data_IF_416183646446
#
_entry.id   IF_416183646446
#
_cell.length_a   1.000
_cell.length_b   1.000
_cell.length_c   1.000
_cell.angle_alpha   90.00
_cell.angle_beta   90.00
_cell.angle_gamma   90.00
#
_symmetry.space_group_name_H-M   'P 1'
#
loop_
_entity.id
_entity.type
_entity.pdbx_description
1 polymer ?
#
# COMPACT_ATOMS: atom_id res chain seq x y z
N UNK A 1 -15.15 -5.25 2.78
CA UNK A 1 -14.70 -5.26 1.67
C UNK A 1 -14.92 -3.69 0.89
N UNK A 2 -13.91 -2.76 2.13
CA UNK A 2 -13.33 -1.37 2.09
C UNK A 2 -12.94 -0.85 0.98
N UNK A 3 -11.95 0.27 0.98
CA UNK A 3 -11.80 0.78 -0.10
C UNK A 3 -10.13 0.50 -0.78
N UNK A 4 -9.72 -0.66 -0.07
CA UNK A 4 -8.00 -1.03 -0.40
C UNK A 4 -8.34 -2.15 -0.66
N UNK A 5 -9.29 -3.60 -0.58
CA UNK A 5 -9.55 -4.64 -1.12
C UNK A 5 -10.28 -5.09 -2.47
N UNK A 6 -9.83 -6.41 -3.06
CA UNK A 6 -10.52 -6.31 -4.06
C UNK A 6 -10.75 -7.75 -4.12
N UNK A 7 -12.37 -8.47 -4.46
CA UNK A 7 -12.46 -9.58 -5.08
C UNK A 7 -12.48 -10.34 -6.29
N UNK A 8 -11.10 -10.09 -7.10
CA UNK A 8 -11.13 -10.87 -8.50
C UNK A 8 -11.87 -12.09 -8.65
N UNK A 9 -11.68 -12.90 -7.94
CA UNK A 9 -12.49 -14.67 -8.28
C UNK A 9 -12.70 -15.09 -6.63
N UNK A 10 -13.88 -16.18 -6.86
CA UNK A 10 -14.23 -16.90 -5.84
C UNK A 10 -13.24 -17.61 -4.43
N UNK A 11 -12.25 -17.15 -4.93
CA UNK A 11 -10.75 -17.31 -3.75
C UNK A 11 -9.64 -16.62 -4.07
N UNK A 12 -9.82 -15.37 -4.15
CA UNK A 12 -8.79 -14.75 -4.36
C UNK A 12 -9.40 -13.18 -4.29
N UNK A 13 -8.35 -13.12 -3.02
CA UNK A 13 -8.97 -11.39 -2.32
C UNK A 13 -7.65 -11.00 -2.67
N UNK A 14 -7.67 -9.67 -2.88
CA UNK A 14 -6.17 -8.60 -2.84
C UNK A 14 -6.34 -7.49 -2.20
N UNK A 15 -5.35 -7.48 -1.36
CA UNK A 15 -5.19 -6.03 -0.52
C UNK A 15 -4.31 -5.00 -1.61
N UNK A 16 -4.33 -3.27 -1.60
CA UNK A 16 -3.97 -3.10 -2.79
C UNK A 16 -2.49 -2.72 -1.56
N UNK A 17 -1.18 -2.85 -2.32
CA UNK A 17 -0.28 -2.63 -1.49
C UNK A 17 -0.04 -1.09 -1.91
N UNK A 18 0.99 -0.48 -0.68
CA UNK A 18 0.67 1.01 -0.37
C UNK A 18 -0.78 1.72 0.44
N UNK A 19 -1.33 1.15 -0.02
CA UNK A 19 -2.89 1.90 0.01
C UNK A 19 -3.66 1.59 1.38
N UNK A 20 -4.03 2.72 1.83
CA UNK A 20 -4.54 2.69 3.45
C UNK A 20 -6.07 3.20 2.90
N UNK A 21 -7.21 2.85 2.69
CA UNK A 21 -8.35 3.60 2.87
C UNK A 21 -9.29 3.36 4.60
N UNK A 22 -10.08 3.85 4.51
CA UNK A 22 -10.86 4.23 5.64
C UNK A 22 -11.52 2.69 5.89
N UNK A 23 -11.84 2.20 7.13
CA UNK A 23 -12.96 1.03 7.42
C UNK A 23 -14.02 1.19 6.79
N UNK A 24 -15.11 0.67 6.06
CA UNK A 24 -16.29 0.39 5.77
C UNK A 24 -17.40 1.22 6.81
N UNK A 25 -17.01 0.99 7.93
CA UNK A 25 -18.11 2.05 9.13
C UNK A 25 -17.15 3.42 9.41
N UNK A 26 -16.11 3.38 9.26
CA UNK A 26 -15.58 4.79 9.37
C UNK A 26 -16.18 6.02 8.35
N UNK A 27 -15.80 7.23 9.07
CA UNK A 27 -15.94 8.47 7.72
C UNK A 27 -14.95 8.18 6.59
N UNK A 28 -16.09 8.07 5.06
CA UNK A 28 -15.35 8.01 4.27
C UNK A 28 -15.10 6.50 3.94
N UNK A 29 -15.28 5.49 4.61
CA UNK A 29 -15.03 4.39 4.03
C UNK A 29 -16.29 3.77 3.01
N UNK A 30 -17.35 4.16 2.80
CA UNK A 30 -18.47 3.91 2.25
C UNK A 30 -17.83 4.73 0.73
N UNK A 31 -17.38 6.37 0.57
CA UNK A 31 -16.95 6.44 -0.62
C UNK A 31 -15.55 5.88 -1.43
N UNK A 32 -14.53 5.21 -0.49
CA UNK A 32 -13.71 4.79 -0.71
C UNK A 32 -13.65 3.40 -1.35
N UNK A 33 -14.76 2.70 -1.43
CA UNK A 33 -15.02 1.30 -1.57
C UNK A 33 -15.84 1.52 -2.84
N UNK A 34 -17.00 2.65 -2.59
CA UNK A 34 -17.31 3.14 -4.09
C UNK A 34 -16.81 3.42 -5.01
N UNK A 35 -15.71 4.09 -4.94
CA UNK A 35 -14.75 4.78 -6.04
C UNK A 35 -13.65 3.47 -5.88
N UNK A 36 -13.11 3.01 -5.34
CA UNK A 36 -12.79 1.15 -5.41
C UNK A 36 -13.41 0.55 -6.55
N UNK A 37 -14.79 0.41 -6.79
CA UNK A 37 -15.75 -0.39 -7.31
C UNK A 37 -16.04 0.13 -8.54
N UNK A 38 -15.53 1.58 -8.82
CA UNK A 38 -15.84 2.30 -10.54
C UNK A 38 -15.06 2.07 -10.59
N UNK A 39 -13.49 2.18 -10.06
CA UNK A 39 -12.62 1.80 -11.43
C UNK A 39 -12.19 0.36 -11.90
N UNK A 40 -12.98 -0.80 -10.64
CA UNK A 40 -12.42 -2.00 -11.18
C UNK A 40 -13.37 -3.03 -11.69
N UNK A 41 -14.77 -2.60 -11.19
CA UNK A 41 -15.88 -3.92 -11.15
C UNK A 41 -16.15 -3.91 -12.95
N UNK A 42 -16.70 -5.09 -13.27
CA UNK A 42 -16.65 -5.45 -14.81
C UNK A 42 -15.69 -5.23 -16.00
N UNK A 43 -14.31 -4.88 -15.37
CA UNK A 43 -13.19 -4.84 -15.87
C UNK A 43 -12.35 -5.94 -15.82
N UNK A 44 -11.21 -6.12 -16.77
CA UNK A 44 -10.06 -7.04 -16.57
C UNK A 44 -8.90 -6.25 -15.54
N UNK A 45 -8.85 -6.91 -14.40
CA UNK A 45 -7.54 -6.35 -13.49
C UNK A 45 -6.03 -7.12 -14.12
N UNK A 46 -5.10 -6.20 -13.90
CA UNK A 46 -3.88 -7.01 -13.71
C UNK A 46 -3.68 -6.77 -13.12
N UNK A 47 -3.14 -7.96 -11.89
CA UNK A 47 -2.47 -8.04 -10.77
C UNK A 47 -0.86 -8.14 -11.00
N UNK A 48 -0.21 -7.33 -10.29
CA UNK A 48 1.06 -7.46 -9.96
C UNK A 48 1.38 -7.39 -8.71
N UNK A 49 1.78 -8.64 -8.22
CA UNK A 49 2.02 -9.29 -6.66
C UNK A 49 3.21 -8.35 -6.26
N UNK A 50 3.46 -8.34 -4.90
CA UNK A 50 4.93 -7.67 -4.22
C UNK A 50 5.37 -8.76 -3.93
N UNK A 51 6.60 -9.39 -5.02
CA UNK A 51 7.65 -10.40 -4.21
C UNK A 51 8.09 -10.49 -3.40
N UNK A 52 8.33 -9.13 -2.70
CA UNK A 52 8.75 -9.22 -1.10
C UNK A 52 7.98 -9.36 0.02
N UNK A 53 6.84 -9.93 -0.45
CA UNK A 53 5.24 -10.05 0.89
C UNK A 53 4.31 -11.25 0.43
N UNK A 54 4.83 -11.93 -0.33
CA UNK A 54 4.30 -13.30 -0.54
C UNK A 54 3.71 -14.12 0.46
N UNK A 55 2.72 -14.68 0.71
CA UNK A 55 2.08 -15.36 1.92
C UNK A 55 1.99 -14.50 2.73
N UNK A 56 2.19 -13.04 3.57
CA UNK A 56 2.59 -12.42 4.47
C UNK A 56 1.13 -11.63 5.03
N UNK A 57 0.29 -12.09 4.12
CA UNK A 57 -0.93 -10.84 4.60
C UNK A 57 -1.93 -12.70 5.92
N UNK A 58 -1.71 -11.95 6.78
CA UNK A 58 -2.42 -13.19 7.63
C UNK A 58 -4.38 -13.57 7.23
N UNK A 59 -4.59 -12.96 6.55
CA UNK A 59 -6.36 -13.23 6.22
C UNK A 59 -5.72 -14.32 4.93
N UNK A 60 -4.35 -14.35 4.04
CA UNK A 60 -4.54 -14.98 2.61
C UNK A 60 -5.02 -13.80 1.73
N UNK A 61 -4.78 -12.68 1.89
CA UNK A 61 -5.07 -11.90 0.37
C UNK A 61 -3.57 -11.90 0.15
N UNK A 62 -3.57 -11.71 -1.13
CA UNK A 62 -2.62 -11.37 -2.43
C UNK A 62 -2.15 -9.92 -2.07
N UNK A 63 -1.20 -9.67 -2.04
CA UNK A 63 -0.55 -8.29 -2.03
C UNK A 63 -0.44 -7.96 -3.41
N UNK A 64 -0.59 -6.98 -3.91
CA UNK A 64 -0.48 -6.46 -5.14
C UNK A 64 -0.49 -4.95 -5.62
N UNK A 65 -0.40 -4.37 -6.47
CA UNK A 65 -0.69 -3.28 -7.60
C UNK A 65 -2.04 -4.08 -8.64
N UNK A 66 -2.83 -2.74 -8.01
CA UNK A 66 -3.73 -3.42 -9.56
C UNK A 66 -3.95 -2.55 -10.54
N UNK A 67 -3.89 -2.83 -11.64
CA UNK A 67 -4.59 -2.08 -12.91
C UNK A 67 -5.62 -2.96 -13.27
N UNK A 68 -6.99 -1.68 -13.47
CA UNK A 68 -8.20 -2.48 -14.02
C UNK A 68 -8.90 -1.11 -15.17
N UNK A 69 -8.34 -1.97 -16.44
CA UNK A 69 -8.70 -1.48 -17.54
C UNK A 69 -7.69 -0.22 -17.83
N UNK A 70 -6.45 -0.51 -18.13
CA UNK A 70 -5.30 0.73 -18.30
C UNK A 70 -4.89 1.71 -17.34
N UNK A 71 -5.57 1.47 -15.79
CA UNK A 71 -6.19 2.53 -14.63
C UNK A 71 -5.26 1.73 -13.50
N UNK A 72 -4.35 2.76 -13.02
CA UNK A 72 -3.42 1.84 -11.74
C UNK A 72 -4.74 2.45 -10.59
N UNK A 73 -5.27 1.38 -9.75
CA UNK A 73 -6.05 1.35 -8.97
C UNK A 73 -5.58 2.17 -7.82
N UNK A 74 -4.29 1.03 -7.51
CA UNK A 74 -3.48 1.83 -5.99
C UNK A 74 -3.23 3.64 -6.36
N UNK A 75 -2.59 4.14 -7.43
CA UNK A 75 -2.14 5.45 -7.12
C UNK A 75 -3.47 6.18 -7.55
N UNK A 76 -4.31 5.60 -8.55
CA UNK A 76 -5.67 6.47 -8.55
C UNK A 76 -6.66 6.61 -7.20
N UNK A 77 -6.41 5.81 -6.62
CA UNK A 77 -7.27 6.06 -4.52
C UNK A 77 -6.63 6.45 -3.98
N UNK A 78 -5.17 6.63 -4.17
CA UNK A 78 -4.03 7.41 -3.52
C UNK A 78 -4.52 9.28 -3.66
N UNK A 79 -4.14 9.25 -5.16
CA UNK A 79 -4.61 10.39 -6.21
C UNK A 79 -6.30 11.37 -5.64
N UNK A 80 -6.94 10.15 -5.54
CA UNK A 80 -8.08 10.50 -5.00
C UNK A 80 -8.84 11.57 -3.75
N UNK A 81 -7.61 11.53 -2.71
CA UNK A 81 -8.02 11.28 -1.51
C UNK A 81 -8.57 10.69 -0.26
N UNK A 82 -9.12 9.59 -1.15
CA UNK A 82 -9.85 8.94 -0.30
C UNK A 82 -9.08 7.02 0.42
N UNK A 83 -7.48 7.46 0.02
CA UNK A 83 -7.10 6.97 0.73
C UNK A 83 -5.44 7.29 1.68
N UNK A 84 -4.71 7.00 1.98
CA UNK A 84 -3.32 7.29 2.42
C UNK A 84 -2.25 6.01 2.08
N UNK A 85 -1.23 6.50 1.94
CA UNK A 85 0.26 5.61 1.52
C UNK A 85 0.45 5.11 2.80
N UNK A 86 0.38 3.68 2.70
CA UNK A 86 0.85 2.46 4.14
C UNK A 86 1.97 2.15 3.53
N UNK A 87 3.25 2.98 4.40
CA UNK A 87 4.50 2.23 3.96
C UNK A 87 4.64 1.49 5.37
N UNK A 88 3.39 0.70 6.12
CA UNK A 88 3.72 0.11 7.06
C UNK A 88 4.91 -1.13 7.03
N UNK A 89 4.33 -2.29 5.51
CA UNK A 89 4.69 -3.68 4.90
C UNK A 89 6.24 -3.04 4.05
N UNK A 90 6.73 -1.75 3.91
CA UNK A 90 7.80 -1.24 3.35
C UNK A 90 8.82 -1.10 4.44
N UNK A 91 9.46 -1.86 5.67
CA UNK A 91 10.14 -1.55 6.83
C UNK A 91 11.26 -1.97 6.22
N UNK A 92 12.02 -1.35 6.19
CA UNK A 92 13.25 -1.76 5.12
C UNK A 92 13.53 -0.92 6.70
N UNK A 93 15.02 -1.26 6.97
CA UNK A 93 15.49 -0.70 7.89
C UNK A 93 17.05 -0.34 7.52
N UNK A 94 17.50 -0.10 8.39
CA UNK A 94 19.44 0.39 8.18
C UNK A 94 20.04 -1.09 7.89
N UNK A 95 19.83 -2.10 7.93
CA UNK A 95 20.08 -3.44 7.44
C UNK A 95 19.69 -3.95 6.74
N UNK A 96 18.73 -3.50 5.95
CA UNK A 96 18.46 -3.77 4.68
C UNK A 96 19.20 -3.24 3.46
N UNK A 97 19.56 -2.06 3.78
CA UNK A 97 20.51 -1.07 2.85
C UNK A 97 21.44 -0.99 2.72
N UNK A 98 22.16 -0.90 1.55
CA UNK A 98 23.67 -0.92 2.13
C UNK A 98 24.00 0.46 1.92
N UNK A 99 22.99 1.75 1.86
CA UNK A 99 23.73 2.88 1.95
C UNK A 99 23.62 3.34 3.13
N UNK A 100 24.34 4.69 3.40
CA UNK A 100 24.61 4.72 5.29
C UNK A 100 25.03 6.53 4.95
N UNK A 101 24.47 7.33 5.64
CA UNK A 101 24.63 8.31 6.15
C UNK A 101 24.29 9.86 5.25
N UNK A 102 22.65 9.38 4.60
CA UNK A 102 21.73 9.72 3.65
C UNK A 102 20.92 11.02 4.70
N UNK A 103 20.60 12.00 3.66
CA UNK A 103 19.52 12.55 3.86
C UNK A 103 18.25 11.94 4.02
N UNK A 104 17.84 11.81 5.54
CA UNK A 104 16.21 11.39 5.51
C UNK A 104 15.20 12.80 6.07
N UNK A 105 13.61 12.55 5.53
CA UNK A 105 13.07 13.55 5.18
C UNK A 105 12.06 13.21 6.04
N UNK A 106 10.82 14.41 6.53
CA UNK A 106 10.12 14.05 7.06
C UNK A 106 8.65 13.68 6.33
N UNK A 107 7.87 12.58 6.41
CA UNK A 107 8.21 11.86 7.70
C UNK A 107 9.10 10.86 7.79
N UNK A 108 9.39 10.08 8.48
CA UNK A 108 10.71 8.76 8.76
C UNK A 108 9.79 7.53 8.66
N UNK A 109 9.36 7.16 8.05
CA UNK A 109 8.51 5.59 8.19
C UNK A 109 9.35 5.22 8.44
N UNK A 110 10.29 4.48 7.74
CA UNK A 110 11.23 3.68 7.59
C UNK A 110 12.45 3.60 8.71
N UNK A 111 11.73 4.60 9.73
CA UNK A 111 12.83 4.46 11.19
C UNK A 111 14.54 4.43 10.55
N UNK A 112 15.30 5.21 9.34
CA UNK A 112 16.36 5.40 9.02
C UNK A 112 17.12 6.29 10.14
N UNK A 113 16.65 7.55 10.65
CA UNK A 113 16.81 8.50 11.45
C UNK A 113 16.22 8.66 12.66
N UNK A 114 16.50 7.48 13.77
CA UNK A 114 16.46 7.23 15.07
C UNK A 114 16.26 8.31 15.79
N UNK A 115 17.69 9.07 15.72
CA UNK A 115 17.58 9.74 16.55
C UNK A 115 17.15 11.23 16.06
N UNK A 116 16.69 11.17 14.62
CA UNK A 116 16.22 12.79 14.64
C UNK A 116 16.48 13.84 14.28
N UNK A 117 17.77 13.51 13.99
CA UNK A 117 18.88 14.23 13.38
C UNK A 117 18.58 14.96 11.89
N UNK A 118 18.11 14.22 11.00
CA UNK A 118 18.02 14.35 9.85
C UNK A 118 18.81 13.39 8.89
N UNK A 119 19.77 12.23 9.54
CA UNK A 119 20.78 11.06 8.77
C UNK A 119 20.42 10.35 8.70
N UNK A 120 20.35 9.32 8.26
CA UNK A 120 19.86 7.90 8.10
C UNK A 120 20.77 7.06 8.33
N UNK A 121 20.74 6.24 8.86
CA UNK A 121 21.88 4.77 9.01
C UNK A 121 22.98 5.19 9.55
N UNK A 122 23.27 5.73 10.11
CA UNK A 122 24.92 6.42 11.06
C UNK A 122 25.32 5.64 12.01
N UNK A 123 24.46 4.59 12.66
CA UNK A 123 25.09 3.56 13.05
C UNK A 123 25.03 1.94 12.61
N UNK A 124 26.11 1.34 11.95
CA UNK A 124 25.85 0.62 11.18
C UNK A 124 25.38 -0.71 11.78
#
# INVERSE_FOLDING_TARGET
>A
MDGDTLDVEPNLMIRLVLVNAPELNAAGGPEAKDYLVSLCLGTRALVDEDDNQIGRDPYGRVLAVVTCDGTNANADMISSGLAKTYYMFCSLNCPDIPYRRFRVLPPDPHHFDIDGDGVGCETG
#
